data_IF_092005847500
#
_entry.id   IF_092005847500
#
_cell.length_a   1.000
_cell.length_b   1.000
_cell.length_c   1.000
_cell.angle_alpha   90.00
_cell.angle_beta   90.00
_cell.angle_gamma   90.00
#
_symmetry.space_group_name_H-M   'P 1'
#
loop_
_entity.id
_entity.type
_entity.pdbx_description
1 polymer ?
#
# COMPACT_ATOMS: atom_id res chain seq x y z
N UNK A 1 -3.22 26.72 30.12
CA UNK A 1 -3.12 26.94 28.65
C UNK A 1 -2.57 25.32 28.64
N UNK A 2 -3.54 24.91 28.03
CA UNK A 2 -3.11 23.30 27.39
C UNK A 2 -3.87 23.39 26.10
N UNK A 3 -2.69 23.29 25.03
CA UNK A 3 -3.32 22.96 24.19
C UNK A 3 -3.94 21.58 23.47
N UNK A 4 -5.50 21.52 23.04
CA UNK A 4 -6.06 20.89 22.93
C UNK A 4 -5.99 20.68 21.30
N UNK A 5 -5.34 19.06 21.34
CA UNK A 5 -4.62 18.71 19.83
C UNK A 5 -6.87 18.64 19.53
N UNK A 6 -6.41 19.41 17.90
CA UNK A 6 -7.36 19.10 17.25
C UNK A 6 -6.79 17.97 16.16
N UNK A 7 -7.87 16.79 16.77
CA UNK A 7 -8.17 15.47 16.33
C UNK A 7 -8.57 16.34 14.85
N UNK A 8 -7.77 16.38 13.32
CA UNK A 8 -8.53 16.96 12.27
C UNK A 8 -9.10 15.61 12.03
N UNK A 9 -10.57 15.72 12.30
CA UNK A 9 -11.87 14.51 11.72
C UNK A 9 -11.38 14.63 10.50
N UNK A 10 -10.87 13.28 9.69
CA UNK A 10 -10.80 13.51 8.26
C UNK A 10 -12.14 13.06 8.00
N UNK A 11 -12.74 14.20 7.59
CA UNK A 11 -14.07 14.22 6.81
C UNK A 11 -14.23 13.18 5.70
N UNK A 12 -15.12 11.55 5.58
CA UNK A 12 -14.90 10.89 5.01
C UNK A 12 -15.90 10.25 4.48
N UNK A 13 -15.98 9.94 2.93
CA UNK A 13 -17.32 10.09 2.37
C UNK A 13 -17.84 8.30 2.30
N UNK A 14 -18.91 8.31 3.14
CA UNK A 14 -19.75 6.91 2.65
C UNK A 14 -20.32 6.69 1.38
N UNK A 15 -19.92 5.30 0.91
CA UNK A 15 -20.57 4.93 -0.05
C UNK A 15 -21.57 3.98 0.01
N UNK A 16 -22.56 3.23 -0.28
CA UNK A 16 -23.65 2.51 0.22
C UNK A 16 -23.47 1.30 -1.31
N UNK A 17 -22.82 0.31 -1.11
CA UNK A 17 -22.38 -0.77 -2.51
C UNK A 17 -23.31 -1.76 -2.64
N UNK A 18 -24.19 -2.54 -1.72
CA UNK A 18 -24.89 -4.01 -2.52
C UNK A 18 -26.05 -3.95 -0.98
N UNK A 19 -26.84 -4.72 -1.21
CA UNK A 19 -28.39 -5.17 -0.46
C UNK A 19 -27.40 -6.72 -0.10
N UNK A 20 -27.25 -7.21 1.28
CA UNK A 20 -27.47 -8.69 1.37
C UNK A 20 -28.62 -9.16 1.84
N UNK A 21 -29.21 -10.01 0.74
CA UNK A 21 -31.15 -10.57 1.14
C UNK A 21 -30.92 -11.81 2.38
N UNK A 22 -30.41 -11.59 3.67
CA UNK A 22 -30.56 -12.53 4.68
C UNK A 22 -31.84 -12.71 5.61
N UNK A 23 -32.74 -13.04 5.52
CA UNK A 23 -33.25 -13.40 6.47
C UNK A 23 -34.52 -12.62 6.39
N UNK A 24 -34.50 -11.27 7.35
CA UNK A 24 -35.41 -10.11 7.36
C UNK A 24 -34.60 -8.79 7.59
N UNK A 25 -33.40 -8.91 7.33
CA UNK A 25 -32.24 -7.40 7.45
C UNK A 25 -31.42 -7.25 6.12
N UNK A 26 -31.50 -6.05 5.73
CA UNK A 26 -30.88 -5.35 4.91
C UNK A 26 -29.71 -5.02 5.05
N UNK A 27 -28.44 -5.93 4.82
CA UNK A 27 -26.81 -5.40 5.28
C UNK A 27 -26.64 -4.92 3.86
N UNK A 28 -26.13 -3.25 4.53
CA UNK A 28 -25.29 -2.46 3.84
C UNK A 28 -24.07 -2.58 3.85
N UNK A 29 -22.88 -2.88 2.45
CA UNK A 29 -21.61 -2.93 3.10
C UNK A 29 -21.51 -1.32 2.44
N UNK A 30 -20.93 -0.79 3.41
CA UNK A 30 -20.38 1.29 3.63
C UNK A 30 -18.80 0.74 3.32
N UNK A 31 -18.15 1.53 1.73
CA UNK A 31 -17.21 1.94 2.23
C UNK A 31 -16.77 3.40 1.94
N UNK A 32 -15.50 3.91 3.30
CA UNK A 32 -15.31 5.33 3.28
C UNK A 32 -14.04 5.94 2.17
N UNK A 33 -14.43 6.37 1.56
CA UNK A 33 -13.29 7.22 0.67
C UNK A 33 -12.63 8.63 1.52
N UNK A 34 -11.90 8.52 2.05
CA UNK A 34 -11.12 10.11 2.83
C UNK A 34 -11.55 11.25 1.75
N UNK A 35 -11.93 12.74 1.79
CA UNK A 35 -12.20 13.91 1.03
C UNK A 35 -10.59 14.22 0.67
N UNK A 36 -10.02 14.25 -0.77
CA UNK A 36 -8.70 15.10 -0.87
C UNK A 36 -8.79 16.48 -1.20
N UNK A 37 -7.96 16.76 -0.22
CA UNK A 37 -8.07 18.80 -0.69
C UNK A 37 -6.92 18.85 -1.07
N UNK A 38 -5.64 18.44 -1.33
CA UNK A 38 -4.89 18.37 -1.93
C UNK A 38 -3.47 17.60 -1.35
N UNK A 39 -1.85 18.39 -1.69
CA UNK A 39 -0.84 17.55 -1.09
C UNK A 39 0.21 17.30 -2.04
N UNK A 40 0.87 16.22 -1.42
CA UNK A 40 2.10 15.73 -2.35
C UNK A 40 1.82 14.82 -3.36
N UNK A 41 2.79 14.68 -4.91
CA UNK A 41 2.70 13.48 -5.36
C UNK A 41 2.27 12.22 -4.55
N UNK A 42 2.82 11.77 -3.74
CA UNK A 42 2.43 10.46 -3.24
C UNK A 42 1.33 10.73 -2.44
N UNK A 43 0.33 11.95 -1.73
CA UNK A 43 -0.81 11.46 -1.60
C UNK A 43 -1.74 11.40 -2.63
N UNK A 44 -1.99 12.32 -3.38
CA UNK A 44 -2.18 12.19 -4.34
C UNK A 44 -2.46 10.59 -5.21
N UNK A 45 -1.26 9.84 -5.23
CA UNK A 45 -1.08 8.47 -5.86
C UNK A 45 -2.06 7.84 -4.69
N UNK A 46 -1.73 7.86 -3.72
CA UNK A 46 -2.45 7.16 -2.13
C UNK A 46 -4.20 6.67 -2.93
N UNK A 47 -4.44 8.51 -2.71
CA UNK A 47 -5.69 8.87 -2.84
C UNK A 47 -6.42 8.34 -4.08
N UNK A 48 -6.04 8.30 -5.28
CA UNK A 48 -6.68 8.41 -6.65
C UNK A 48 -6.97 6.26 -6.90
N UNK A 49 -5.52 5.91 -6.19
CA UNK A 49 -5.87 4.16 -5.95
C UNK A 49 -7.16 3.98 -5.35
N UNK A 50 -7.53 4.45 -4.36
CA UNK A 50 -8.78 4.15 -3.01
C UNK A 50 -9.99 4.60 -4.11
N UNK A 51 -9.79 5.69 -4.72
CA UNK A 51 -11.17 6.48 -5.60
C UNK A 51 -11.29 5.29 -7.44
N UNK A 52 -10.21 5.01 -7.81
CA UNK A 52 -10.25 3.88 -8.41
C UNK A 52 -11.17 2.38 -8.30
N UNK A 53 -10.58 1.87 -7.19
CA UNK A 53 -10.58 0.90 -6.55
C UNK A 53 -12.49 0.75 -6.45
N UNK A 54 -13.11 1.98 -5.31
CA UNK A 54 -14.33 1.99 -5.82
C UNK A 54 -14.84 1.99 -6.96
N UNK A 55 -14.63 3.36 -8.13
CA UNK A 55 -15.02 2.94 -9.29
C UNK A 55 -15.07 1.52 -10.18
N UNK A 56 -13.75 0.72 -9.72
CA UNK A 56 -13.79 -0.33 -10.63
C UNK A 56 -15.51 -1.79 -9.47
N UNK A 57 -15.07 -1.25 -8.40
CA UNK A 57 -16.19 -2.06 -7.87
C UNK A 57 -17.52 -1.65 -7.89
N UNK A 58 -17.97 -0.31 -8.10
CA UNK A 58 -19.23 0.04 -8.92
C UNK A 58 -19.08 -0.17 -9.82
N UNK A 59 -18.25 -0.21 -10.95
CA UNK A 59 -18.78 -0.34 -12.43
C UNK A 59 -19.12 1.08 -12.75
N UNK A 60 -18.69 2.50 -12.15
CA UNK A 60 -19.28 4.03 -12.42
C UNK A 60 -18.85 3.99 -13.65
N UNK A 61 -19.90 4.90 -14.14
CA UNK A 61 -19.52 5.63 -15.32
C UNK A 61 -18.56 6.63 -15.36
N UNK A 62 -18.56 7.31 -16.85
CA UNK A 62 -17.82 8.96 -16.87
C UNK A 62 -18.31 9.60 -15.57
N UNK A 63 -19.64 10.21 -15.92
CA UNK A 63 -20.65 10.92 -15.66
C UNK A 63 -20.43 10.59 -13.89
N UNK A 64 -20.48 9.22 -13.27
CA UNK A 64 -20.64 9.07 -12.21
C UNK A 64 -19.13 8.92 -11.51
N UNK A 65 -18.27 8.72 -11.88
CA UNK A 65 -17.33 9.15 -11.75
C UNK A 65 -17.00 10.86 -12.09
N UNK A 66 -16.92 11.68 -12.47
CA UNK A 66 -16.75 13.04 -12.12
C UNK A 66 -18.17 13.36 -11.18
N UNK A 67 -19.14 12.88 -11.40
CA UNK A 67 -20.41 13.61 -10.23
C UNK A 67 -19.57 13.25 -8.70
N UNK A 68 -18.98 12.05 -8.38
CA UNK A 68 -18.38 11.60 -6.98
C UNK A 68 -17.26 12.66 -6.60
N UNK A 69 -16.26 12.76 -7.80
CA UNK A 69 -15.32 13.41 -7.75
C UNK A 69 -15.95 15.10 -6.99
N UNK A 70 -16.95 15.23 -7.37
CA UNK A 70 -16.85 16.61 -7.23
C UNK A 70 -17.72 16.50 -5.63
N UNK A 71 -17.79 15.42 -4.95
CA UNK A 71 -18.22 14.99 -4.11
C UNK A 71 -17.19 14.86 -2.64
N UNK A 72 -16.29 14.11 -3.46
CA UNK A 72 -14.99 13.61 -3.03
C UNK A 72 -13.57 14.23 -2.39
N UNK A 73 -13.40 15.58 -3.42
CA UNK A 73 -12.40 16.37 -3.36
C UNK A 73 -12.97 18.25 -2.43
N UNK A 74 -11.93 18.28 -2.14
CA UNK A 74 -12.11 20.09 -1.36
C UNK A 74 -10.72 20.84 -1.86
N UNK A 75 -10.95 21.86 -1.52
CA UNK A 75 -9.91 22.96 -1.78
C UNK A 75 -9.42 22.92 -3.00
N UNK A 76 -7.81 22.82 -2.63
CA UNK A 76 -7.10 23.14 -4.45
C UNK A 76 -7.50 21.79 -4.95
N UNK A 77 -7.60 20.88 -4.74
CA UNK A 77 -8.20 19.77 -5.59
C UNK A 77 -9.37 19.65 -6.32
N UNK A 78 -10.69 20.16 -5.23
CA UNK A 78 -11.51 20.29 -6.09
C UNK A 78 -11.62 21.45 -7.05
N UNK A 79 -11.18 22.81 -7.08
CA UNK A 79 -10.66 23.99 -7.95
C UNK A 79 -9.77 23.83 -9.06
N UNK A 80 -8.92 22.90 -9.16
CA UNK A 80 -8.03 22.21 -10.21
C UNK A 80 -8.99 21.23 -10.80
N UNK A 81 -10.05 20.41 -10.10
CA UNK A 81 -10.66 19.59 -11.20
C UNK A 81 -11.60 20.59 -11.93
N UNK A 82 -12.43 21.33 -11.29
CA UNK A 82 -13.28 22.65 -12.32
C UNK A 82 -12.75 22.69 -13.27
N UNK A 83 -11.51 23.59 -12.78
CA UNK A 83 -10.90 24.08 -13.64
C UNK A 83 -10.45 23.77 -15.14
N UNK A 84 -9.78 22.16 -15.22
CA UNK A 84 -9.80 20.88 -16.23
C UNK A 84 -11.31 20.66 -16.44
N UNK A 85 -12.28 20.64 -16.18
CA UNK A 85 -13.29 19.65 -16.62
C UNK A 85 -14.31 20.74 -17.33
N UNK A 86 -14.01 22.36 -16.72
CA UNK A 86 -15.10 23.95 -16.92
C UNK A 86 -15.68 23.63 -18.70
N UNK A 87 -15.01 22.75 -19.38
CA UNK A 87 -14.62 22.85 -20.70
C UNK A 87 -15.17 22.19 -21.83
N UNK A 88 -15.49 20.28 -21.16
CA UNK A 88 -15.24 19.30 -21.40
C UNK A 88 -16.31 18.63 -21.11
N UNK A 89 -17.09 17.81 -22.15
CA UNK A 89 -18.07 17.00 -21.99
C UNK A 89 -17.89 15.74 -20.88
N UNK A 90 -17.94 15.39 -19.76
CA UNK A 90 -17.55 14.83 -18.80
C UNK A 90 -18.02 13.49 -18.82
N UNK A 91 -19.36 13.42 -19.30
CA UNK A 91 -19.93 12.09 -19.80
C UNK A 91 -19.75 11.17 -20.73
N UNK A 92 -18.82 12.17 -21.87
CA UNK A 92 -18.03 11.24 -22.93
C UNK A 92 -16.73 10.87 -21.89
N UNK A 93 -16.79 9.67 -22.71
CA UNK A 93 -15.76 8.40 -22.21
C UNK A 93 -14.10 9.15 -21.93
N UNK A 94 -14.05 9.29 -23.71
CA UNK A 94 -12.38 9.88 -23.91
C UNK A 94 -11.97 11.50 -23.46
N UNK A 95 -12.84 11.85 -22.90
CA UNK A 95 -13.29 13.52 -23.04
C UNK A 95 -12.45 13.58 -20.92
N UNK A 96 -13.93 12.84 -21.03
CA UNK A 96 -13.50 12.45 -19.19
C UNK A 96 -11.87 11.71 -18.90
N UNK A 97 -11.66 10.60 -19.92
CA UNK A 97 -10.37 10.20 -19.62
C UNK A 97 -8.72 11.19 -19.46
N UNK A 98 -9.17 11.83 -20.47
CA UNK A 98 -8.15 13.15 -21.03
C UNK A 98 -8.27 13.86 -20.10
N UNK A 99 -9.09 14.54 -19.46
CA UNK A 99 -9.68 15.37 -18.63
C UNK A 99 -8.60 15.24 -16.89
N UNK A 100 -9.12 13.67 -16.95
CA UNK A 100 -8.54 13.08 -15.57
C UNK A 100 -7.49 13.26 -15.69
N UNK A 101 -6.50 12.37 -16.75
CA UNK A 101 -5.16 12.65 -16.79
C UNK A 101 -4.32 14.01 -16.95
N UNK A 102 -5.25 14.91 -17.09
CA UNK A 102 -4.47 16.40 -17.19
C UNK A 102 -4.51 16.93 -15.72
N UNK A 103 -5.63 16.30 -14.83
CA UNK A 103 -5.93 17.02 -13.41
C UNK A 103 -4.67 15.94 -12.74
N UNK A 104 -4.55 14.79 -12.85
CA UNK A 104 -3.64 14.00 -12.25
C UNK A 104 -2.25 14.61 -12.45
N UNK A 105 -1.55 15.45 -13.64
CA UNK A 105 -0.32 16.31 -13.99
C UNK A 105 -0.41 17.17 -13.30
N UNK A 106 -1.32 18.19 -12.63
CA UNK A 106 -1.26 19.33 -11.88
C UNK A 106 -1.03 19.04 -10.07
N UNK A 107 -1.15 17.47 -9.80
CA UNK A 107 -0.23 16.90 -8.95
C UNK A 107 0.68 15.98 -8.58
N UNK A 108 0.80 15.21 -9.82
CA UNK A 108 2.17 14.16 -9.95
C UNK A 108 2.98 15.01 -10.95
N UNK A 109 4.32 15.77 -10.90
CA UNK A 109 5.34 16.27 -11.71
C UNK A 109 5.27 14.77 -12.76
N UNK A 110 5.71 15.16 -13.99
CA UNK A 110 6.10 13.95 -15.09
C UNK A 110 7.19 13.28 -15.02
N UNK A 111 8.30 13.90 -14.58
CA UNK A 111 9.58 13.48 -14.08
C UNK A 111 9.28 12.42 -12.53
N UNK A 112 8.21 12.55 -11.47
CA UNK A 112 7.95 11.58 -10.54
C UNK A 112 8.48 10.10 -11.11
N UNK A 113 8.22 9.56 -11.98
CA UNK A 113 8.44 8.45 -12.07
C UNK A 113 9.83 7.81 -12.02
N UNK A 114 11.08 8.40 -12.57
CA UNK A 114 12.19 8.35 -12.42
C UNK A 114 12.60 8.26 -10.64
N UNK A 115 11.96 9.54 -9.98
CA UNK A 115 12.15 9.40 -8.51
C UNK A 115 11.30 7.57 -8.05
N UNK A 116 10.66 7.30 -8.36
CA UNK A 116 10.03 5.93 -7.93
C UNK A 116 11.10 4.50 -8.43
N UNK A 117 11.58 5.26 -9.51
CA UNK A 117 12.62 4.05 -10.52
C UNK A 117 13.85 3.98 -9.53
N UNK A 118 14.06 5.30 -8.95
CA UNK A 118 15.55 5.36 -8.47
C UNK A 118 15.09 4.68 -7.07
N UNK A 119 13.90 4.87 -6.64
CA UNK A 119 13.94 4.61 -5.04
C UNK A 119 13.87 3.10 -4.36
N UNK A 120 13.05 2.51 -5.59
CA UNK A 120 13.02 1.03 -6.14
C UNK A 120 14.93 0.65 -6.52
N UNK A 121 15.54 1.19 -7.05
CA UNK A 121 16.82 1.12 -7.49
C UNK A 121 17.86 0.97 -5.91
N UNK A 122 17.36 1.92 -5.16
CA UNK A 122 18.09 2.34 -3.70
C UNK A 122 17.57 0.98 -3.16
N UNK A 123 16.85 0.54 -3.09
CA UNK A 123 15.97 -0.17 -2.25
C UNK A 123 17.23 -1.19 -1.42
N UNK A 124 16.75 -0.91 0.21
CA UNK A 124 16.67 -1.28 1.04
C UNK A 124 16.71 -1.36 2.73
N UNK A 125 16.36 -2.83 2.96
CA UNK A 125 15.79 -2.90 4.18
C UNK A 125 16.65 -2.27 5.14
N UNK A 126 15.81 -1.31 6.23
CA UNK A 126 16.40 -0.26 7.37
C UNK A 126 16.40 -0.99 8.45
N UNK A 127 17.48 -0.94 9.76
CA UNK A 127 17.94 -1.98 10.53
C UNK A 127 16.62 -1.73 11.71
N UNK A 128 16.07 -0.66 11.50
CA UNK A 128 15.03 -0.39 12.27
C UNK A 128 13.68 -0.77 11.58
N UNK A 129 13.35 -1.37 10.61
CA UNK A 129 12.10 -1.60 10.40
C UNK A 129 12.04 -3.66 10.00
N UNK A 130 11.26 -4.13 9.98
CA UNK A 130 10.46 -5.14 10.00
C UNK A 130 10.97 -6.03 8.64
N UNK A 131 10.50 -7.43 8.41
CA UNK A 131 10.31 -7.75 7.13
C UNK A 131 8.95 -7.14 6.54
N UNK A 132 8.36 -6.95 7.36
CA UNK A 132 6.75 -6.99 6.55
C UNK A 132 6.88 -5.27 6.49
N UNK A 133 7.13 -4.19 7.17
CA UNK A 133 7.38 -3.07 6.84
C UNK A 133 7.96 -2.65 5.68
N UNK A 134 9.09 -3.31 5.28
CA UNK A 134 10.25 -3.61 4.45
C UNK A 134 9.09 -3.98 3.00
N UNK A 135 8.65 -5.27 3.11
CA UNK A 135 7.86 -5.45 1.75
C UNK A 135 6.82 -4.53 1.82
N UNK A 136 5.85 -3.88 2.87
CA UNK A 136 4.60 -2.77 2.49
C UNK A 136 5.58 -1.33 1.94
N UNK A 137 6.64 -1.04 2.51
CA UNK A 137 7.48 -0.12 1.66
C UNK A 137 7.60 -0.35 0.52
N UNK A 138 7.81 -1.12 -0.29
CA UNK A 138 8.17 -1.95 -1.34
C UNK A 138 6.76 -1.75 -2.25
N UNK A 139 5.95 -2.49 -1.55
CA UNK A 139 4.85 -2.51 -2.47
C UNK A 139 4.08 -1.07 -2.42
N UNK A 140 4.12 -0.28 -1.63
CA UNK A 140 3.73 1.57 -1.73
C UNK A 140 4.56 1.96 -2.96
N UNK A 141 5.81 2.21 -2.80
CA UNK A 141 6.27 2.56 -4.47
C UNK A 141 6.22 1.65 -5.15
N UNK A 142 5.24 0.09 -5.94
CA UNK A 142 5.40 -0.45 -6.84
C UNK A 142 4.14 -0.34 -7.52
N UNK A 143 2.69 0.45 -6.16
CA UNK A 143 1.75 0.47 -6.46
C UNK A 143 1.66 2.14 -6.85
N UNK A 144 2.58 2.64 -6.40
CA UNK A 144 2.52 4.72 -7.04
C UNK A 144 3.00 4.45 -8.28
N UNK A 145 4.25 3.44 -8.85
CA UNK A 145 4.06 2.99 -10.21
C UNK A 145 3.33 2.81 -10.96
N UNK A 146 2.33 2.27 -10.64
CA UNK A 146 1.00 2.01 -11.35
C UNK A 146 0.05 2.82 -11.62
N UNK A 147 0.35 3.89 -10.56
CA UNK A 147 -1.10 4.54 -10.66
C UNK A 147 -0.68 5.86 -11.22
N UNK A 148 0.51 6.17 -11.77
CA UNK A 148 0.78 7.61 -12.14
C UNK A 148 0.18 8.18 -13.85
N UNK A 149 -0.17 9.54 -14.12
CA UNK A 149 -1.01 9.79 -14.86
C UNK A 149 -0.40 9.62 -16.11
N UNK A 150 1.18 9.35 -16.40
CA UNK A 150 1.71 8.92 -17.57
C UNK A 150 2.75 8.06 -17.14
N UNK A 151 3.49 7.13 -18.02
CA UNK A 151 4.38 6.37 -17.95
C UNK A 151 4.34 5.14 -16.47
N UNK A 152 2.82 5.04 -16.34
CA UNK A 152 2.53 4.35 -15.59
C UNK A 152 3.33 2.81 -15.75
N UNK A 153 4.10 1.85 -14.61
CA UNK A 153 4.47 0.81 -15.12
C UNK A 153 3.94 -0.23 -14.04
N UNK A 154 3.57 -1.51 -14.04
CA UNK A 154 3.61 -2.73 -13.90
C UNK A 154 4.24 -3.59 -13.67
N UNK A 155 5.42 -3.92 -12.53
CA UNK A 155 6.45 -4.88 -12.55
C UNK A 155 5.48 -6.37 -12.10
N UNK A 156 6.33 -6.78 -12.96
CA UNK A 156 6.02 -8.69 -12.73
C UNK A 156 6.45 -8.90 -11.42
N UNK A 157 6.02 -10.12 -10.66
CA UNK A 157 6.15 -10.86 -9.80
C UNK A 157 7.98 -10.90 -9.72
N UNK A 158 8.71 -11.38 -10.16
CA UNK A 158 9.78 -12.06 -10.51
C UNK A 158 10.75 -10.85 -10.34
N UNK A 159 10.77 -9.72 -11.21
CA UNK A 159 11.59 -8.65 -10.67
C UNK A 159 11.20 -8.34 -9.26
N UNK A 160 10.21 -8.28 -8.52
CA UNK A 160 9.88 -7.74 -6.94
C UNK A 160 10.29 -8.48 -6.39
N UNK A 161 10.09 -10.30 -6.65
CA UNK A 161 11.03 -11.15 -5.38
C UNK A 161 12.46 -10.84 -5.45
N UNK A 162 13.28 -10.25 -6.92
CA UNK A 162 14.15 -10.17 -6.72
C UNK A 162 14.94 -9.20 -6.47
N UNK A 163 14.29 -7.88 -6.36
CA UNK A 163 14.07 -6.71 -5.59
C UNK A 163 14.33 -6.77 -4.09
N UNK A 164 13.04 -7.30 -3.61
CA UNK A 164 13.39 -7.97 -2.07
C UNK A 164 14.18 -8.56 -1.72
N UNK A 165 14.43 -9.62 -2.32
CA UNK A 165 15.52 -10.59 -1.89
C UNK A 165 17.00 -9.85 -1.94
N UNK A 166 17.33 -8.78 -2.75
CA UNK A 166 18.43 -7.63 -2.59
C UNK A 166 18.37 -7.21 -1.84
N UNK A 167 17.42 -6.24 -1.41
CA UNK A 167 17.29 -5.27 0.02
C UNK A 167 17.69 -5.99 1.55
N UNK A 168 17.58 -7.10 1.56
CA UNK A 168 17.40 -7.88 2.62
C UNK A 168 19.07 -7.89 3.09
N UNK A 169 19.31 -8.15 4.85
CA UNK A 169 20.50 -8.30 4.62
C UNK A 169 21.77 -9.10 3.91
N UNK A 170 23.39 -9.01 4.01
CA UNK A 170 23.96 -10.41 3.42
C UNK A 170 24.15 -11.55 4.21
N UNK A 171 23.46 -11.27 5.40
CA UNK A 171 23.16 -12.95 6.47
C UNK A 171 22.23 -13.57 5.95
N UNK A 172 21.05 -12.69 6.00
CA UNK A 172 19.95 -13.51 5.41
C UNK A 172 19.96 -13.98 3.72
N UNK A 173 20.43 -13.15 3.44
CA UNK A 173 21.24 -13.83 1.71
C UNK A 173 21.72 -15.05 1.59
N UNK A 174 22.64 -15.09 2.25
CA UNK A 174 23.75 -15.91 2.57
C UNK A 174 23.22 -17.30 2.96
N UNK A 175 21.58 -17.43 4.10
CA UNK A 175 21.30 -18.14 4.82
C UNK A 175 20.33 -18.88 3.70
N UNK A 176 19.41 -18.22 2.60
CA UNK A 176 18.60 -17.91 2.23
C UNK A 176 19.54 -19.06 0.91
N UNK A 177 20.43 -18.59 0.19
CA UNK A 177 21.31 -19.41 -0.72
C UNK A 177 21.69 -21.10 -0.25
N UNK A 178 21.69 -21.07 1.09
CA UNK A 178 22.34 -22.03 1.91
C UNK A 178 21.10 -23.03 1.89
N UNK A 179 20.32 -22.78 2.11
CA UNK A 179 18.73 -23.13 2.49
C UNK A 179 18.34 -24.03 0.87
N UNK A 180 18.73 -24.30 0.15
CA UNK A 180 18.25 -24.40 -1.56
C UNK A 180 16.86 -24.41 -1.45
N UNK A 181 15.95 -23.66 -0.42
CA UNK A 181 14.84 -23.00 -1.32
C UNK A 181 14.13 -22.33 -2.01
N UNK A 182 13.04 -23.24 -3.15
CA UNK A 182 13.17 -22.00 -4.37
C UNK A 182 11.59 -20.80 -4.03
N UNK A 183 11.50 -19.93 -3.47
CA UNK A 183 10.90 -18.72 -3.57
C UNK A 183 10.45 -18.47 -4.80
N UNK A 184 9.30 -18.51 -5.46
CA UNK A 184 8.46 -18.40 -6.33
C UNK A 184 7.35 -17.19 -6.52
N UNK A 185 7.03 -17.13 -5.42
CA UNK A 185 5.92 -16.33 -4.74
C UNK A 185 6.13 -14.86 -3.87
N UNK A 186 6.02 -13.98 -4.34
CA UNK A 186 5.95 -13.09 -2.98
C UNK A 186 5.99 -13.24 -1.45
N UNK A 187 4.54 -13.78 -1.32
CA UNK A 187 3.92 -14.45 0.19
C UNK A 187 5.42 -14.73 0.71
N UNK A 188 5.55 -15.96 -0.03
CA UNK A 188 6.22 -17.08 0.29
C UNK A 188 7.58 -16.83 0.78
N UNK A 189 8.23 -15.59 -0.02
CA UNK A 189 9.74 -14.53 0.24
C UNK A 189 9.12 -13.89 1.35
N UNK A 190 8.29 -13.52 1.70
CA UNK A 190 8.46 -12.53 2.69
C UNK A 190 8.07 -13.27 4.13
N UNK A 191 7.42 -14.67 4.30
CA UNK A 191 7.51 -15.23 5.16
C UNK A 191 8.34 -15.78 5.22
N UNK A 192 9.39 -16.22 4.83
CA UNK A 192 10.90 -16.95 4.64
C UNK A 192 11.32 -16.05 5.10
N UNK A 193 11.53 -14.74 4.99
CA UNK A 193 12.61 -13.77 5.52
C UNK A 193 12.09 -13.63 7.03
N UNK A 194 10.18 -13.74 7.38
CA UNK A 194 10.30 -12.92 8.93
C UNK A 194 11.13 -14.13 9.82
N UNK A 195 10.38 -15.21 9.33
CA UNK A 195 11.45 -16.78 10.04
C UNK A 195 12.59 -16.09 10.35
N UNK A 196 13.40 -15.47 9.47
CA UNK A 196 14.73 -15.30 9.68
C UNK A 196 15.23 -14.25 10.84
N UNK A 197 14.20 -13.08 10.73
CA UNK A 197 14.14 -11.72 11.80
C UNK A 197 13.71 -12.29 13.01
N UNK A 198 12.77 -13.13 13.29
CA UNK A 198 12.54 -13.82 14.40
C UNK A 198 13.87 -14.61 15.11
N UNK A 199 14.44 -15.62 13.96
CA UNK A 199 15.62 -16.61 14.34
C UNK A 199 16.67 -15.51 15.18
N UNK A 200 16.92 -14.14 14.10
CA UNK A 200 17.96 -13.49 14.74
C UNK A 200 17.84 -12.57 16.08
N UNK A 201 16.27 -12.06 15.92
CA UNK A 201 16.03 -11.24 17.31
C UNK A 201 16.03 -12.64 17.99
N UNK A 202 15.92 -13.74 18.35
CA UNK A 202 16.16 -14.64 19.45
C UNK A 202 17.12 -15.12 19.71
N UNK A 203 17.89 -14.59 19.05
CA UNK A 203 20.03 -15.35 19.38
C UNK A 203 20.68 -14.02 19.40
N UNK A 204 19.61 -12.69 19.91
CA UNK A 204 20.61 -11.22 20.21
C UNK A 204 20.24 -11.22 22.10
N UNK A 205 20.18 -12.22 23.30
CA UNK A 205 20.29 -12.25 24.17
C UNK A 205 22.00 -13.04 24.90
N UNK A 206 22.97 -12.92 24.07
CA UNK A 206 24.23 -13.06 24.19
C UNK A 206 24.96 -11.76 24.83
N UNK A 207 24.07 -10.81 25.25
CA UNK A 207 25.16 -10.01 25.89
C UNK A 207 24.69 -9.17 26.90
N UNK A 208 23.56 -9.66 27.84
CA UNK A 208 23.12 -9.87 28.89
C UNK A 208 23.66 -11.04 30.16
N UNK A 209 24.77 -10.26 30.78
CA UNK A 209 24.70 -11.41 32.27
C UNK A 209 23.56 -11.86 33.03
N UNK A 210 23.91 -13.14 33.17
CA UNK A 210 22.81 -13.73 34.00
C UNK A 210 21.97 -14.79 33.24
N UNK A 211 22.56 -16.35 33.49
CA UNK A 211 21.51 -17.68 32.71
C UNK A 211 20.24 -17.41 33.40
N UNK A 212 19.31 -16.94 32.53
CA UNK A 212 18.11 -17.44 32.90
C UNK A 212 17.85 -18.59 32.14
N UNK A 213 17.61 -20.25 32.83
CA UNK A 213 17.13 -21.08 32.44
C UNK A 213 15.86 -20.77 31.78
N UNK A 214 15.74 -20.70 30.61
CA UNK A 214 13.99 -20.84 29.67
C UNK A 214 13.10 -22.28 30.41
N UNK A 215 12.22 -21.65 31.35
CA UNK A 215 11.88 -23.18 31.59
C UNK A 215 11.13 -23.91 30.22
N UNK A 216 11.51 -25.10 31.03
CA UNK A 216 10.77 -26.50 29.89
C UNK A 216 9.51 -26.07 29.62
N UNK A 217 8.43 -25.45 29.86
CA UNK A 217 7.59 -24.92 29.46
C UNK A 217 7.42 -24.10 28.34
N UNK A 218 8.43 -23.37 28.21
CA UNK A 218 8.26 -22.46 27.37
C UNK A 218 9.30 -22.98 26.47
N UNK A 219 9.97 -23.98 26.53
CA UNK A 219 10.66 -24.60 25.25
C UNK A 219 9.77 -25.56 24.66
N UNK A 220 8.92 -26.49 25.38
CA UNK A 220 7.86 -27.50 24.78
C UNK A 220 6.47 -26.42 23.69
N UNK A 221 6.26 -25.09 24.02
CA UNK A 221 5.13 -24.33 23.56
C UNK A 221 5.80 -23.95 22.12
N UNK A 222 7.43 -24.19 22.47
CA UNK A 222 7.77 -23.36 20.76
C UNK A 222 7.89 -24.61 19.81
N UNK A 223 8.50 -25.48 20.68
CA UNK A 223 8.57 -27.05 19.78
C UNK A 223 6.93 -27.28 19.11
N UNK A 224 5.73 -27.25 20.21
CA UNK A 224 4.25 -27.19 19.95
C UNK A 224 4.16 -26.49 18.43
N UNK A 225 4.71 -25.22 18.31
CA UNK A 225 4.03 -23.86 17.29
C UNK A 225 5.09 -24.08 15.88
N UNK A 226 6.55 -25.07 16.14
CA UNK A 226 6.93 -25.57 14.99
C UNK A 226 6.78 -26.47 14.29
N UNK A 227 6.03 -27.59 15.17
CA UNK A 227 5.04 -28.82 14.62
C UNK A 227 4.08 -28.80 14.71
N UNK A 228 2.83 -28.13 14.64
CA UNK A 228 1.41 -27.87 14.16
C UNK A 228 1.59 -27.05 12.56
N UNK A 229 2.31 -26.70 11.92
CA UNK A 229 2.50 -26.31 10.41
C UNK A 229 2.74 -27.52 10.04
N UNK A 230 3.27 -28.71 10.34
CA UNK A 230 3.73 -29.60 8.82
C UNK A 230 2.71 -29.90 8.01
#
# INVERSE_FOLDING_TARGET
>A
MSDDGVETSKMTFLITTKKKKTGHELKFIIISIPRFSGGTAQDWLRWIKQFEHICELKKWTSEEKALHLNLVLDDEALNSWKVVSASVNVDDKDEFESVYKTWGHMFVPSMYHERLEEELYLFAKKRSETVANCHQRMRNITCMLSNLPSNALELDEQPLILTFKMALPNEWKTAYERSGVHLTSMPKTVQYFERLEISDTLVEPKNMVGAAEIDQKTYEKILELLTRFK
#
